data_IF_012468641159
#
_entry.id   IF_012468641159
#
_cell.length_a   1.000
_cell.length_b   1.000
_cell.length_c   1.000
_cell.angle_alpha   90.00
_cell.angle_beta   90.00
_cell.angle_gamma   90.00
#
_symmetry.space_group_name_H-M   'P 1'
#
loop_
_entity.id
_entity.type
_entity.pdbx_description
1 polymer ?
#
# COMPACT_ATOMS: atom_id res chain seq x y z
N UNK A 1 -16.76 0.18 -4.26
CA UNK A 1 -15.48 -0.17 -5.62
C UNK A 1 -14.62 -0.91 -4.85
N UNK A 2 -14.41 -2.16 -4.82
CA UNK A 2 -13.18 -3.23 -4.36
C UNK A 2 -12.00 -2.60 -5.29
N UNK A 3 -10.91 -2.10 -5.25
CA UNK A 3 -9.60 -1.90 -6.06
C UNK A 3 -8.63 -2.50 -5.63
N UNK A 4 -7.97 -3.28 -7.14
CA UNK A 4 -6.86 -4.50 -6.45
C UNK A 4 -5.67 -3.41 -7.43
N UNK A 5 -4.53 -3.82 -6.87
CA UNK A 5 -2.95 -3.20 -6.88
C UNK A 5 -2.01 -4.37 -7.41
N UNK A 6 -1.36 -4.37 -8.14
CA UNK A 6 -0.11 -5.42 -9.03
C UNK A 6 1.06 -4.26 -9.01
N UNK A 7 2.38 -5.01 -9.20
CA UNK A 7 3.48 -3.88 -9.36
C UNK A 7 3.58 -4.34 -10.56
N UNK A 8 4.91 -3.48 -11.71
CA UNK A 8 5.12 -3.95 -13.18
C UNK A 8 5.17 -4.83 -13.35
N UNK A 9 5.61 -5.64 -13.03
CA UNK A 9 6.07 -7.57 -13.03
C UNK A 9 4.55 -8.38 -12.55
N UNK A 10 3.55 -8.01 -12.87
CA UNK A 10 2.35 -8.70 -12.30
C UNK A 10 2.58 -9.61 -11.38
N UNK A 11 3.49 -9.23 -10.15
CA UNK A 11 3.45 -10.37 -8.76
C UNK A 11 2.33 -9.63 -8.03
N UNK A 12 1.44 -9.47 -7.92
CA UNK A 12 0.62 -9.49 -6.62
C UNK A 12 1.52 -9.50 -5.45
N UNK A 13 1.87 -8.55 -5.01
CA UNK A 13 2.64 -8.51 -3.85
C UNK A 13 1.50 -9.24 -2.75
N UNK A 14 1.53 -9.90 -1.92
CA UNK A 14 2.51 -10.76 -0.83
C UNK A 14 2.23 -12.19 -1.84
N UNK A 15 3.28 -12.71 -1.18
CA UNK A 15 3.18 -14.39 -1.18
C UNK A 15 2.28 -14.93 -0.22
N UNK A 16 1.60 -14.87 -0.36
CA UNK A 16 0.38 -16.08 -0.07
C UNK A 16 -0.77 -15.71 -1.44
N UNK A 17 -0.16 -16.83 -2.49
CA UNK A 17 -0.97 -16.99 -3.85
C UNK A 17 -2.39 -16.57 -3.62
N UNK A 18 -2.76 -15.35 -4.34
CA UNK A 18 -4.01 -14.56 -4.41
C UNK A 18 -4.75 -14.17 -3.11
N UNK A 19 -4.05 -13.32 -2.47
CA UNK A 19 -4.23 -12.13 -1.74
C UNK A 19 -4.87 -11.38 -2.58
N UNK A 20 -6.26 -11.08 -2.25
CA UNK A 20 -6.91 -9.95 -2.73
C UNK A 20 -6.58 -8.32 -1.85
N UNK A 21 -6.46 -7.57 -2.29
CA UNK A 21 -6.69 -6.38 -1.00
C UNK A 21 -8.05 -5.17 -1.61
N UNK A 22 -8.21 -4.54 0.04
CA UNK A 22 -9.11 -3.26 -0.23
C UNK A 22 -8.50 -2.28 0.20
N UNK A 23 -9.01 -0.99 -0.47
CA UNK A 23 -8.65 0.35 -0.75
C UNK A 23 -9.76 0.73 0.10
N UNK A 24 -9.84 1.56 1.49
CA UNK A 24 -11.35 2.14 2.49
C UNK A 24 -10.54 3.29 2.24
N UNK A 25 -12.18 4.50 2.01
CA UNK A 25 -11.68 5.86 1.76
C UNK A 25 -11.33 6.44 3.32
N UNK A 26 -10.52 7.09 3.10
CA UNK A 26 -9.94 7.46 5.18
C UNK A 26 -9.63 9.09 4.74
N UNK A 27 -9.86 9.77 6.01
CA UNK A 27 -9.83 11.51 5.95
C UNK A 27 -9.06 11.77 5.49
N UNK A 28 -7.50 11.59 4.74
CA UNK A 28 -6.49 11.82 4.77
C UNK A 28 -5.90 11.73 3.10
N UNK A 29 -7.14 10.23 2.57
CA UNK A 29 -6.38 8.92 1.65
C UNK A 29 -7.41 7.95 1.65
N UNK A 30 -6.69 6.92 1.94
CA UNK A 30 -7.06 5.29 1.84
C UNK A 30 -6.25 4.43 2.73
N UNK A 31 -6.72 3.60 3.32
CA UNK A 31 -6.04 3.10 4.04
C UNK A 31 -5.97 1.56 3.30
N UNK A 32 -5.10 0.61 3.21
CA UNK A 32 -5.01 -1.11 2.73
C UNK A 32 -5.14 -2.07 3.16
N UNK A 33 -6.21 -3.16 2.76
CA UNK A 33 -6.30 -3.45 4.41
C UNK A 33 -6.49 -5.21 3.31
N UNK A 34 -6.00 -6.50 4.10
CA UNK A 34 -6.32 -7.52 2.91
C UNK A 34 -7.45 -8.09 3.35
N UNK A 35 -8.59 -8.45 2.31
CA UNK A 35 -9.44 -8.79 1.63
C UNK A 35 -10.08 -9.98 2.56
N UNK A 36 -9.19 -11.04 2.83
CA UNK A 36 -9.56 -12.36 4.22
C UNK A 36 -9.30 -11.65 5.71
N UNK A 37 -9.26 -9.96 5.97
CA UNK A 37 -8.81 -9.98 7.33
C UNK A 37 -9.23 -8.10 7.22
N UNK A 38 -10.26 -7.64 6.68
CA UNK A 38 -10.30 -6.42 6.64
C UNK A 38 -10.13 -5.26 7.85
N UNK A 39 -9.84 -6.13 8.93
CA UNK A 39 -9.45 -5.27 10.26
C UNK A 39 -8.05 -4.86 10.74
N UNK A 40 -6.97 -5.41 9.41
CA UNK A 40 -5.92 -5.18 9.46
C UNK A 40 -5.30 -4.16 8.38
N UNK A 41 -4.57 -3.24 8.91
CA UNK A 41 -4.39 -2.24 7.98
C UNK A 41 -2.47 -1.76 7.57
N UNK A 42 -2.16 -1.77 6.59
CA UNK A 42 -1.27 -1.71 6.16
C UNK A 42 -0.31 -0.22 6.89
N UNK A 43 1.01 -0.77 7.69
CA UNK A 43 0.72 0.43 9.18
C UNK A 43 2.59 0.64 8.46
N UNK A 44 2.90 1.67 8.51
CA UNK A 44 4.42 2.73 8.72
C UNK A 44 4.75 2.69 10.34
N UNK A 45 5.51 1.74 11.13
CA UNK A 45 5.84 1.64 12.16
C UNK A 45 7.03 2.77 12.84
N UNK A 46 7.97 3.60 11.60
CA UNK A 46 9.28 4.24 11.60
C UNK A 46 10.44 3.56 12.46
N UNK A 47 10.16 2.17 12.04
CA UNK A 47 11.47 1.55 12.48
C UNK A 47 11.39 0.45 11.17
N UNK A 48 12.42 0.88 10.34
CA UNK A 48 13.27 0.34 9.52
C UNK A 48 12.30 0.19 8.21
N UNK A 49 12.79 -0.97 7.45
CA UNK A 49 12.36 -0.39 5.94
C UNK A 49 10.37 -1.52 6.08
N UNK A 50 10.49 -2.17 6.81
CA UNK A 50 8.63 -3.16 6.60
C UNK A 50 7.88 -2.57 6.95
N UNK A 51 6.64 -2.44 6.24
CA UNK A 51 5.39 -2.52 6.59
C UNK A 51 4.70 -3.40 7.23
N UNK A 52 3.68 -3.08 8.51
CA UNK A 52 3.05 -4.23 9.19
C UNK A 52 1.93 -4.57 9.11
N UNK A 53 1.09 -5.61 9.15
CA UNK A 53 0.10 -5.28 9.47
C UNK A 53 -0.70 -5.46 10.87
N UNK A 54 -1.67 -4.23 11.19
CA UNK A 54 -2.09 -3.79 12.30
C UNK A 54 -3.53 -3.40 12.41
N UNK A 55 -4.19 -3.83 13.62
CA UNK A 55 -5.53 -3.23 13.81
C UNK A 55 -5.46 -1.96 13.75
N UNK A 56 -6.38 -0.94 13.78
CA UNK A 56 -6.86 0.55 13.70
C UNK A 56 -6.33 1.08 14.61
N UNK A 57 -5.10 1.34 14.19
CA UNK A 57 -4.67 2.94 15.27
C UNK A 57 -5.17 3.95 15.46
N UNK A 58 -5.95 4.29 14.29
CA UNK A 58 -6.03 5.84 14.30
C UNK A 58 -5.36 7.29 14.18
N UNK A 59 -4.22 6.86 12.96
CA UNK A 59 -3.05 7.43 12.44
C UNK A 59 -2.94 7.93 11.15
N UNK A 60 -2.60 8.57 10.95
CA UNK A 60 -1.88 8.95 9.47
C UNK A 60 -1.01 7.94 8.98
N UNK A 61 0.21 7.37 9.88
CA UNK A 61 0.54 6.27 9.82
C UNK A 61 0.28 4.69 8.88
N UNK A 62 -1.34 4.90 8.92
CA UNK A 62 -2.26 4.15 7.89
C UNK A 62 -2.69 4.25 6.98
N UNK A 63 -2.65 5.65 6.71
CA UNK A 63 -3.19 6.52 5.39
C UNK A 63 -2.22 6.94 4.45
N UNK A 64 -2.97 6.32 3.07
CA UNK A 64 -1.71 6.78 2.28
C UNK A 64 -2.86 7.12 0.76
N UNK A 65 -1.87 7.64 -0.35
CA UNK A 65 -2.31 8.33 -1.42
C UNK A 65 -1.67 8.25 -2.50
N UNK A 66 -2.10 8.18 -3.64
CA UNK A 66 -1.83 8.05 -4.78
C UNK A 66 -0.58 9.00 -5.09
N UNK A 67 -0.07 9.32 -5.74
CA UNK A 67 1.00 10.29 -6.66
C UNK A 67 1.30 9.39 -7.49
N UNK A 68 1.16 10.71 -9.15
CA UNK A 68 1.63 9.77 -10.38
C UNK A 68 3.40 9.50 -9.92
N UNK A 69 3.47 8.72 -10.66
CA UNK A 69 4.45 7.95 -10.67
C UNK A 69 5.32 8.15 -12.01
N UNK A 70 4.27 7.78 -13.37
CA UNK A 70 4.33 7.76 -14.79
C UNK A 70 2.99 8.23 -14.91
N UNK A 71 3.24 7.87 -16.78
CA UNK A 71 1.62 8.59 -17.58
C UNK A 71 0.64 7.91 -17.26
N UNK A 72 0.58 6.43 -16.68
CA UNK A 72 -0.27 5.30 -16.10
C UNK A 72 -0.27 4.45 -15.04
N UNK A 73 1.04 4.95 -14.31
CA UNK A 73 0.70 4.38 -13.01
C UNK A 73 1.00 5.60 -11.37
N UNK A 74 0.49 4.79 -10.62
CA UNK A 74 0.75 5.08 -9.48
C UNK A 74 1.72 5.01 -8.70
N UNK A 75 2.44 5.66 -7.81
CA UNK A 75 2.73 5.31 -5.91
C UNK A 75 1.96 5.31 -5.31
N UNK A 76 1.67 4.51 -4.53
CA UNK A 76 1.58 4.58 -3.29
C UNK A 76 2.12 5.32 -2.06
N UNK A 77 1.62 6.34 -1.93
CA UNK A 77 2.90 7.50 -0.75
C UNK A 77 1.95 7.50 0.71
N UNK A 78 2.94 7.40 1.59
CA UNK A 78 2.21 7.58 3.33
C UNK A 78 1.76 9.13 3.30
N UNK A 79 0.91 9.12 3.98
CA UNK A 79 0.07 10.66 4.07
C UNK A 79 1.04 11.66 5.28
N UNK A 80 1.54 10.56 6.03
CA UNK A 80 2.50 11.61 7.61
C UNK A 80 3.54 11.63 6.74
N UNK A 81 4.41 11.24 5.35
CA UNK A 81 5.45 11.33 5.48
C UNK A 81 5.63 11.31 3.88
N UNK A 82 5.65 12.28 3.14
CA UNK A 82 5.98 12.82 1.50
C UNK A 82 7.08 11.91 0.59
N UNK A 83 8.21 11.65 1.24
CA UNK A 83 9.14 10.66 1.11
C UNK A 83 9.24 9.24 1.04
N UNK A 84 7.77 8.84 1.44
CA UNK A 84 7.58 7.59 2.00
C UNK A 84 7.17 6.38 1.11
N UNK A 85 7.35 5.60 0.37
CA UNK A 85 6.27 5.08 -0.96
C UNK A 85 6.38 3.44 -0.11
N UNK A 86 4.84 3.01 -0.29
CA UNK A 86 5.35 1.40 -0.39
C UNK A 86 5.10 0.65 -1.34
N UNK A 87 5.92 0.06 -1.51
CA UNK A 87 6.27 -1.12 -2.32
C UNK A 87 6.20 -2.39 -2.01
N UNK A 88 7.13 -3.38 -3.17
CA UNK A 88 6.54 -5.32 -2.52
C UNK A 88 8.31 -5.34 -3.18
N UNK A 89 8.72 -5.65 -1.73
CA UNK A 89 9.93 -6.30 -1.52
C UNK A 89 9.80 -7.76 -1.51
N UNK A 90 10.78 -8.54 -1.37
CA UNK A 90 11.28 -10.09 -1.37
C UNK A 90 10.01 -10.61 -0.39
N UNK A 91 10.09 -9.92 0.84
CA UNK A 91 9.39 -10.29 1.84
C UNK A 91 8.23 -9.62 2.41
N UNK A 92 7.99 -8.55 1.61
CA UNK A 92 6.84 -7.73 1.38
C UNK A 92 6.31 -6.66 1.05
N UNK A 93 5.58 -6.03 1.79
CA UNK A 93 5.27 -4.54 1.76
C UNK A 93 6.47 -3.75 2.79
N UNK A 94 7.07 -3.26 1.55
CA UNK A 94 8.40 -2.47 2.16
C UNK A 94 8.13 -0.88 2.01
N UNK A 95 8.95 -0.29 2.76
CA UNK A 95 8.76 1.66 2.89
C UNK A 95 10.16 1.86 2.31
N UNK A 96 10.05 2.72 1.13
CA UNK A 96 10.89 3.27 0.30
C UNK A 96 11.09 4.77 0.55
N UNK A 97 12.58 5.90 0.59
CA UNK A 97 12.53 6.62 0.66
C UNK A 97 12.89 7.58 -0.99
N UNK A 98 13.33 6.71 -1.60
CA UNK A 98 13.57 7.06 -2.95
C UNK A 98 13.10 6.33 -4.44
N UNK A 99 12.85 5.21 -4.30
CA UNK A 99 12.10 4.58 -5.29
C UNK A 99 10.56 3.69 -5.00
N UNK A 100 10.37 4.66 -5.96
CA UNK A 100 8.57 4.40 -6.16
C UNK A 100 8.52 3.38 -7.00
N UNK A 101 7.68 2.19 -6.56
CA UNK A 101 7.45 0.98 -7.50
C UNK A 101 5.90 1.48 -8.42
N UNK A 102 5.52 1.81 -9.54
CA UNK A 102 4.79 2.03 -10.24
C UNK A 102 3.48 0.98 -9.83
N UNK A 103 2.68 1.13 -9.96
CA UNK A 103 1.07 0.39 -8.99
C UNK A 103 0.35 0.10 -10.05
N UNK A 104 -0.30 -0.71 -10.65
CA UNK A 104 -1.40 -0.78 -11.73
C UNK A 104 -2.38 -1.03 -11.07
N UNK A 105 -3.78 -0.72 -11.12
CA UNK A 105 -5.25 -0.48 -10.52
C UNK A 105 -6.13 -1.21 -11.05
N UNK A 106 -6.62 -2.34 -11.08
CA UNK A 106 -7.88 -2.71 -11.78
C UNK A 106 -9.33 -2.50 -11.14
N UNK A 107 -10.14 -1.95 -11.84
CA UNK A 107 -11.57 -1.80 -11.14
C UNK A 107 -12.34 -3.14 -12.07
N UNK A 108 -12.40 -3.74 -10.87
CA UNK A 108 -13.69 -5.06 -11.41
C UNK A 108 -15.39 -4.46 -11.43
#
# INVERSE_FOLDING_TARGET
>A
KLYWAADKTNHIGLQVAGAKWILTTAPGGFTISPSNNPDLYVTYKGNGNLLTLEGNISQLNQEWIFVPSKASEHAIQLVQHSNQFANIGNNGFIIAGTNQLGWIFEEK
#
